data_IF_777802172701
#
_entry.id   IF_777802172701
#
_cell.length_a   1.000
_cell.length_b   1.000
_cell.length_c   1.000
_cell.angle_alpha   90.00
_cell.angle_beta   90.00
_cell.angle_gamma   90.00
#
_symmetry.space_group_name_H-M   'P 1'
#
loop_
_entity.id
_entity.type
_entity.pdbx_description
1 polymer ?
#
# COMPACT_ATOMS: atom_id res chain seq x y z
N UNK A 1 -34.79 -66.59 -4.34
CA UNK A 1 -33.98 -66.31 -5.58
C UNK A 1 -33.96 -65.05 -6.06
N UNK A 2 -32.93 -64.19 -5.14
CA UNK A 2 -33.12 -63.05 -5.63
C UNK A 2 -31.46 -62.53 -6.49
N UNK A 3 -31.97 -61.93 -7.36
CA UNK A 3 -31.04 -60.94 -8.16
C UNK A 3 -29.64 -61.55 -8.58
N UNK A 4 -29.79 -61.15 -10.05
CA UNK A 4 -28.80 -59.74 -10.44
C UNK A 4 -29.01 -59.14 -11.84
N UNK A 5 -29.55 -58.41 -12.27
CA UNK A 5 -29.38 -57.27 -13.62
C UNK A 5 -28.11 -57.09 -13.44
N UNK A 6 -26.63 -57.61 -14.02
CA UNK A 6 -25.92 -57.21 -14.75
C UNK A 6 -25.74 -56.05 -15.77
N UNK A 7 -25.67 -54.97 -15.37
CA UNK A 7 -25.36 -54.16 -16.34
C UNK A 7 -24.03 -53.64 -16.42
N UNK A 8 -23.45 -53.47 -17.28
CA UNK A 8 -22.10 -53.04 -18.16
C UNK A 8 -21.33 -51.67 -17.44
N UNK A 9 -20.91 -51.03 -16.54
CA UNK A 9 -20.52 -50.00 -16.54
C UNK A 9 -18.40 -49.91 -16.71
N UNK A 10 -18.63 -49.18 -17.44
CA UNK A 10 -17.21 -49.41 -18.09
C UNK A 10 -16.18 -48.40 -16.86
N UNK A 11 -15.02 -49.25 -16.41
CA UNK A 11 -14.24 -48.80 -15.97
C UNK A 11 -13.32 -48.00 -16.30
N UNK A 12 -13.13 -46.74 -16.30
CA UNK A 12 -11.94 -46.43 -16.84
C UNK A 12 -10.61 -46.26 -15.65
N UNK A 13 -9.58 -47.24 -16.57
CA UNK A 13 -8.71 -47.35 -15.55
C UNK A 13 -8.13 -45.95 -15.60
N UNK A 14 -7.55 -46.00 -14.11
CA UNK A 14 -6.84 -44.62 -13.67
C UNK A 14 -5.77 -45.35 -14.06
N UNK A 15 -5.06 -44.74 -14.51
CA UNK A 15 -3.04 -44.92 -15.05
C UNK A 15 -2.64 -44.48 -13.55
N UNK A 16 -2.40 -44.92 -12.45
CA UNK A 16 -1.48 -44.17 -11.27
C UNK A 16 -0.07 -44.37 -12.07
N UNK A 17 0.31 -43.08 -12.26
CA UNK A 17 2.01 -42.94 -12.84
C UNK A 17 2.54 -42.38 -11.09
N UNK A 18 3.12 -43.14 -10.89
CA UNK A 18 4.44 -43.23 -9.86
C UNK A 18 4.93 -41.99 -10.25
N UNK A 19 4.55 -40.68 -9.39
CA UNK A 19 5.33 -39.38 -9.79
C UNK A 19 6.78 -39.74 -8.98
N UNK A 20 7.82 -39.95 -9.66
CA UNK A 20 8.69 -39.92 -9.05
C UNK A 20 8.95 -38.48 -8.56
N UNK A 21 9.14 -38.37 -7.56
CA UNK A 21 9.92 -37.13 -6.88
C UNK A 21 10.94 -36.66 -7.47
N UNK A 22 10.82 -34.99 -7.75
CA UNK A 22 11.74 -34.53 -8.77
C UNK A 22 13.14 -34.85 -8.19
N UNK A 23 14.07 -34.93 -9.68
CA UNK A 23 15.56 -35.18 -9.56
C UNK A 23 15.85 -33.48 -8.75
N UNK A 24 16.47 -33.71 -7.10
CA UNK A 24 16.43 -32.81 -6.47
C UNK A 24 18.72 -32.61 -6.87
N UNK A 25 18.70 -31.66 -8.30
CA UNK A 25 20.20 -31.31 -8.81
C UNK A 25 21.08 -30.73 -7.21
N UNK A 26 21.71 -31.09 -7.74
CA UNK A 26 23.02 -30.49 -6.25
C UNK A 26 23.03 -28.77 -6.43
N UNK A 27 22.53 -28.26 -7.37
CA UNK A 27 22.10 -26.74 -7.28
C UNK A 27 20.96 -26.51 -6.36
N UNK A 28 20.39 -27.41 -5.74
CA UNK A 28 19.33 -26.99 -4.80
C UNK A 28 19.48 -27.51 -3.31
N UNK A 29 20.92 -27.78 -3.31
CA UNK A 29 21.70 -27.61 -2.19
C UNK A 29 22.63 -26.61 -1.51
N UNK A 30 23.04 -26.19 -2.81
CA UNK A 30 24.04 -23.99 -2.29
C UNK A 30 22.81 -23.36 -2.11
N UNK A 31 23.16 -22.51 -0.90
CA UNK A 31 22.64 -21.15 -0.61
C UNK A 31 22.83 -20.44 -1.70
N UNK A 32 23.62 -20.58 -2.51
CA UNK A 32 23.89 -19.70 -3.54
C UNK A 32 23.94 -20.33 -4.85
N UNK A 33 23.27 -18.95 -6.05
CA UNK A 33 23.29 -19.86 -7.38
C UNK A 33 24.07 -20.06 -7.79
N UNK A 34 24.51 -21.43 -8.80
CA UNK A 34 25.86 -21.85 -8.63
C UNK A 34 26.23 -21.37 -10.65
N UNK A 35 25.04 -20.79 -11.07
CA UNK A 35 25.38 -19.94 -12.19
C UNK A 35 25.86 -18.56 -12.03
N UNK A 36 25.20 -17.80 -11.13
CA UNK A 36 25.35 -16.40 -10.69
C UNK A 36 26.16 -15.80 -9.62
N UNK A 37 26.00 -17.08 -8.23
CA UNK A 37 26.70 -16.63 -7.04
C UNK A 37 25.40 -15.77 -6.54
N UNK A 38 24.01 -15.68 -6.98
CA UNK A 38 23.24 -14.28 -5.85
C UNK A 38 23.27 -15.43 -4.97
N UNK A 39 23.32 -15.43 -4.02
CA UNK A 39 22.60 -15.70 -2.87
C UNK A 39 20.92 -15.89 -3.08
N UNK A 40 20.09 -17.03 -2.29
CA UNK A 40 18.71 -17.12 -2.43
C UNK A 40 18.02 -16.06 -1.68
N UNK A 41 17.28 -15.35 -2.65
CA UNK A 41 16.29 -14.10 -1.71
C UNK A 41 16.23 -14.74 -0.59
N UNK A 42 16.12 -13.28 0.14
CA UNK A 42 16.13 -13.60 1.92
C UNK A 42 14.34 -13.64 2.02
N UNK A 43 14.15 -14.75 2.14
CA UNK A 43 12.84 -15.06 2.14
C UNK A 43 12.51 -15.08 3.95
N UNK A 44 11.07 -14.62 4.40
CA UNK A 44 10.93 -14.53 5.81
C UNK A 44 10.81 -16.20 6.19
N UNK A 45 11.35 -17.02 7.52
CA UNK A 45 11.26 -18.20 7.79
C UNK A 45 9.56 -18.55 8.07
N UNK A 46 8.89 -16.83 8.44
CA UNK A 46 7.48 -16.86 9.08
C UNK A 46 6.96 -15.76 8.29
N UNK A 47 6.07 -16.39 7.82
CA UNK A 47 4.56 -14.61 6.95
C UNK A 47 3.70 -14.25 8.21
N UNK A 48 3.19 -13.54 7.91
CA UNK A 48 1.83 -13.47 9.08
C UNK A 48 1.25 -13.98 8.28
N UNK A 49 0.12 -14.37 9.64
CA UNK A 49 -1.14 -15.96 9.16
C UNK A 49 -2.56 -14.61 9.56
N UNK A 50 -3.59 -14.99 8.52
CA UNK A 50 -4.86 -14.46 8.67
C UNK A 50 -5.29 -14.44 10.18
N UNK A 51 -5.10 -16.03 10.77
CA UNK A 51 -5.60 -16.29 11.94
C UNK A 51 -4.77 -15.03 13.34
N UNK A 52 -4.28 -14.89 13.18
CA UNK A 52 -2.87 -13.95 13.86
C UNK A 52 -4.04 -12.75 14.53
N UNK A 53 -3.42 -12.62 15.74
CA UNK A 53 -4.57 -11.05 16.46
C UNK A 53 -3.96 -9.65 15.93
N UNK A 54 -4.77 -8.92 16.23
CA UNK A 54 -4.30 -7.34 15.92
C UNK A 54 -3.13 -6.86 16.16
N UNK A 55 -2.69 -7.30 17.57
CA UNK A 55 -1.88 -6.69 17.97
C UNK A 55 -0.36 -7.42 17.98
N UNK A 56 -0.35 -8.89 17.21
CA UNK A 56 0.72 -9.82 16.90
C UNK A 56 1.30 -8.81 15.57
N UNK A 57 -0.20 -8.47 14.67
CA UNK A 57 0.32 -7.96 13.02
C UNK A 57 0.53 -6.58 13.14
N UNK A 58 0.22 -5.72 14.46
CA UNK A 58 0.93 -4.27 14.62
C UNK A 58 2.49 -4.79 14.75
N UNK A 59 2.72 -5.66 15.58
CA UNK A 59 4.05 -6.08 16.45
C UNK A 59 4.81 -6.31 14.49
N UNK A 60 4.11 -6.98 13.61
CA UNK A 60 4.64 -7.54 12.82
C UNK A 60 5.03 -6.60 12.00
N UNK A 61 4.18 -5.41 12.06
CA UNK A 61 4.32 -4.26 10.89
C UNK A 61 6.09 -3.73 10.94
N UNK A 62 6.74 -3.88 12.06
CA UNK A 62 7.90 -3.10 12.34
C UNK A 62 8.81 -4.32 12.37
N UNK A 63 8.58 -5.76 11.19
CA UNK A 63 9.60 -6.58 11.27
C UNK A 63 10.84 -5.96 10.47
N UNK A 64 12.22 -6.95 10.81
CA UNK A 64 13.22 -6.55 9.78
C UNK A 64 13.10 -7.02 8.39
N UNK A 65 12.31 -7.83 7.90
CA UNK A 65 12.11 -7.75 6.31
C UNK A 65 10.78 -7.44 6.02
N UNK A 66 10.45 -6.51 4.98
CA UNK A 66 9.71 -5.74 4.20
C UNK A 66 8.50 -6.81 3.88
N UNK A 67 8.93 -8.19 3.60
CA UNK A 67 7.64 -8.98 3.05
C UNK A 67 6.55 -9.29 4.41
N UNK A 68 7.50 -9.08 5.23
CA UNK A 68 6.08 -9.42 6.67
C UNK A 68 5.70 -8.44 7.11
N UNK A 69 6.39 -7.44 6.88
CA UNK A 69 5.59 -5.73 7.70
C UNK A 69 4.47 -5.64 6.35
N UNK A 70 4.48 -5.72 5.16
CA UNK A 70 3.80 -5.83 4.09
C UNK A 70 3.20 -6.72 4.30
N UNK A 71 2.82 -7.93 4.34
CA UNK A 71 2.02 -8.79 4.66
C UNK A 71 0.92 -8.13 5.71
N UNK A 72 1.82 -8.13 6.94
CA UNK A 72 1.49 -7.47 7.96
C UNK A 72 -0.03 -6.66 8.17
N UNK A 73 0.96 -5.59 7.44
CA UNK A 73 -0.51 -4.62 6.38
C UNK A 73 -1.95 -4.85 5.50
N UNK A 74 -1.69 -5.72 4.82
CA UNK A 74 -2.49 -6.15 4.46
C UNK A 74 -3.58 -6.96 4.92
N UNK A 75 -3.16 -7.85 6.15
CA UNK A 75 -4.09 -8.67 7.31
C UNK A 75 -4.50 -7.37 8.00
N UNK A 76 -3.75 -6.27 8.57
CA UNK A 76 -4.42 -5.35 9.33
C UNK A 76 -5.54 -4.56 8.48
N UNK A 77 -5.26 -4.62 7.10
CA UNK A 77 -6.55 -3.68 6.31
C UNK A 77 -8.16 -4.44 6.69
N UNK A 78 -8.12 -5.60 7.09
CA UNK A 78 -9.21 -6.68 7.19
C UNK A 78 -10.02 -5.94 8.75
N UNK A 79 -9.12 -5.24 9.39
CA UNK A 79 -9.62 -4.67 10.81
C UNK A 79 -10.32 -3.68 10.73
N UNK A 80 -10.73 -3.55 11.58
CA UNK A 80 -11.85 -2.12 12.16
C UNK A 80 -10.55 -0.99 12.23
N UNK A 81 -10.90 -0.36 11.62
CA UNK A 81 -10.50 1.04 11.44
C UNK A 81 -9.66 1.76 12.80
N UNK A 82 -10.68 1.51 14.03
CA UNK A 82 -10.42 1.83 14.97
C UNK A 82 -9.47 0.96 16.13
N UNK A 83 -8.98 -0.52 15.17
CA UNK A 83 -7.99 -0.78 15.33
C UNK A 83 -6.68 -0.81 14.96
N UNK A 84 -6.86 -0.49 13.90
CA UNK A 84 -5.53 -0.60 12.83
C UNK A 84 -4.91 0.53 12.65
N UNK A 85 -5.63 1.75 12.46
CA UNK A 85 -5.29 3.12 11.84
C UNK A 85 -3.82 3.55 12.32
N UNK A 86 -3.52 3.57 13.28
CA UNK A 86 -2.64 4.27 13.35
C UNK A 86 -1.08 3.50 13.46
N UNK A 87 -0.90 2.09 12.73
CA UNK A 87 0.00 1.15 12.78
C UNK A 87 0.06 1.41 11.43
N UNK A 88 -1.39 1.61 10.33
CA UNK A 88 -0.69 1.82 9.25
C UNK A 88 -0.59 3.23 9.00
N UNK A 89 -0.89 4.19 9.52
CA UNK A 89 -0.24 5.01 9.43
C UNK A 89 1.25 5.92 9.36
N UNK A 90 1.86 4.75 10.55
CA UNK A 90 3.30 4.52 10.85
C UNK A 90 3.68 4.50 9.96
N UNK A 91 3.25 2.76 9.34
CA UNK A 91 3.73 2.43 7.98
C UNK A 91 3.84 3.05 6.92
N UNK A 92 3.33 4.19 6.52
CA UNK A 92 3.22 5.33 5.76
C UNK A 92 4.83 5.88 5.59
N UNK A 93 5.20 5.89 6.61
CA UNK A 93 6.96 6.24 7.09
C UNK A 93 7.76 5.33 6.62
N UNK A 94 7.49 3.97 6.43
CA UNK A 94 8.38 2.87 6.11
C UNK A 94 9.41 3.88 4.72
N UNK A 95 10.90 2.77 4.77
CA UNK A 95 11.52 2.78 4.01
C UNK A 95 10.95 2.68 2.74
N UNK A 96 10.29 1.06 2.33
CA UNK A 96 9.91 0.56 1.19
C UNK A 96 8.54 0.85 0.69
N UNK A 97 8.99 1.02 -0.55
CA UNK A 97 8.15 1.65 -1.29
C UNK A 97 7.02 0.98 -1.17
N UNK A 98 6.46 -0.53 -1.32
CA UNK A 98 6.03 -1.42 -1.50
C UNK A 98 4.76 -1.55 -0.01
N UNK A 99 5.57 -1.45 1.25
CA UNK A 99 5.22 -1.21 2.10
C UNK A 99 4.06 -0.07 2.75
N UNK A 100 4.81 1.29 1.98
CA UNK A 100 4.35 2.65 1.90
C UNK A 100 2.55 2.78 0.60
N UNK A 101 2.90 1.96 -0.16
CA UNK A 101 1.43 1.94 -1.12
C UNK A 101 0.64 0.79 -0.81
N UNK A 102 1.03 -0.34 0.31
CA UNK A 102 -0.54 -1.46 0.83
C UNK A 102 -1.19 -0.50 1.42
N UNK A 103 -0.24 0.50 2.55
CA UNK A 103 -0.53 1.14 4.09
C UNK A 103 -1.35 2.17 3.24
N UNK A 104 -1.18 2.53 2.03
CA UNK A 104 -1.94 3.86 1.42
C UNK A 104 -3.33 2.99 1.41
N UNK A 105 -3.16 1.83 -0.32
CA UNK A 105 -3.97 1.44 0.07
C UNK A 105 -5.39 1.12 0.53
N UNK A 106 -5.19 0.15 1.83
CA UNK A 106 -5.26 -0.17 2.95
C UNK A 106 -6.11 1.26 3.57
N UNK A 107 -5.44 2.18 3.95
CA UNK A 107 -6.11 3.08 4.74
C UNK A 107 -7.19 3.98 3.82
N UNK A 108 -7.21 3.96 2.76
CA UNK A 108 -7.87 4.59 1.39
C UNK A 108 -9.38 3.28 1.22
N UNK A 109 -9.27 1.79 1.69
CA UNK A 109 -10.22 1.23 1.46
C UNK A 109 -11.37 1.34 2.53
N UNK A 110 -10.73 2.14 3.67
CA UNK A 110 -12.02 2.24 4.52
C UNK A 110 -12.86 3.60 4.33
N UNK A 111 -12.56 4.20 3.45
CA UNK A 111 -13.15 5.15 3.12
C UNK A 111 -13.57 6.27 4.19
N UNK A 112 -14.66 7.15 3.66
CA UNK A 112 -14.06 8.67 4.86
C UNK A 112 -14.61 8.27 6.25
N UNK A 113 -14.57 7.12 6.58
CA UNK A 113 -14.08 6.81 8.12
C UNK A 113 -12.91 7.18 8.55
N UNK A 114 -12.05 8.01 7.68
CA UNK A 114 -10.39 7.57 8.41
C UNK A 114 -10.09 9.43 8.15
N UNK A 115 -11.35 9.96 7.56
CA UNK A 115 -11.21 11.11 6.61
C UNK A 115 -10.59 12.27 7.88
N UNK A 116 -11.37 12.37 9.29
CA UNK A 116 -10.86 13.04 10.21
C UNK A 116 -9.28 12.82 10.47
N UNK A 117 -8.61 11.35 10.57
CA UNK A 117 -7.19 11.28 11.40
C UNK A 117 -6.42 12.11 9.81
N UNK A 118 -6.76 11.27 8.56
CA UNK A 118 -6.16 11.71 7.17
C UNK A 118 -6.57 13.31 7.39
N UNK A 119 -7.31 14.26 7.54
CA UNK A 119 -7.28 15.68 7.38
C UNK A 119 -5.78 15.82 8.64
N UNK A 120 -5.88 15.74 9.56
CA UNK A 120 -4.75 15.77 10.63
C UNK A 120 -3.53 15.29 10.20
N UNK A 121 -2.99 14.34 9.45
CA UNK A 121 -2.12 14.03 8.94
C UNK A 121 -1.80 15.09 7.47
N UNK A 122 -2.34 15.74 7.11
CA UNK A 122 -2.02 16.56 6.00
C UNK A 122 -1.37 17.84 6.68
N UNK A 123 -1.21 17.90 7.96
CA UNK A 123 0.23 18.62 8.40
C UNK A 123 1.05 18.09 9.71
N UNK A 124 1.34 16.86 9.37
CA UNK A 124 1.70 15.76 10.37
C UNK A 124 3.49 16.48 9.67
N UNK A 125 4.53 16.34 11.02
CA UNK A 125 5.86 16.21 10.69
C UNK A 125 6.31 15.42 10.13
N UNK A 126 6.22 14.35 9.89
CA UNK A 126 6.98 13.53 9.22
C UNK A 126 6.05 13.85 7.50
N UNK A 127 6.98 13.77 6.24
CA UNK A 127 7.02 14.18 5.22
C UNK A 127 6.50 13.05 4.21
N UNK A 128 6.69 11.64 4.93
CA UNK A 128 6.00 10.80 3.98
C UNK A 128 4.62 10.68 4.32
N UNK A 129 4.07 10.94 5.84
CA UNK A 129 2.90 10.98 6.65
C UNK A 129 2.03 12.13 5.74
N UNK A 130 2.43 12.82 5.35
CA UNK A 130 1.88 14.56 4.77
C UNK A 130 1.55 13.75 3.24
N UNK A 131 2.51 13.09 2.56
CA UNK A 131 2.02 12.84 0.82
C UNK A 131 1.41 11.81 0.99
N UNK A 132 1.42 10.64 1.84
CA UNK A 132 0.40 9.58 1.80
C UNK A 132 -1.11 10.03 2.48
N UNK A 133 -1.16 10.87 2.98
CA UNK A 133 -2.84 11.25 3.48
C UNK A 133 -2.96 12.28 2.14
N UNK A 134 -2.56 13.08 1.78
CA UNK A 134 -2.42 14.09 0.67
C UNK A 134 -3.00 12.81 -0.66
N UNK A 135 -3.30 11.71 -1.04
CA UNK A 135 -2.93 10.94 -1.92
C UNK A 135 -4.22 10.35 -1.43
N UNK A 136 -4.37 9.72 -0.59
CA UNK A 136 -5.20 8.71 0.65
C UNK A 136 -7.03 10.29 0.76
N UNK A 137 -6.64 11.34 0.77
CA UNK A 137 -7.99 12.26 0.55
C UNK A 137 -8.22 12.61 -0.46
N UNK A 138 -7.42 12.44 -1.70
CA UNK A 138 -7.36 12.57 -2.87
C UNK A 138 -8.82 11.65 -3.47
N UNK A 139 -8.21 9.76 -3.71
CA UNK A 139 -8.81 9.12 -3.16
C UNK A 139 -10.05 8.66 -2.24
N UNK A 140 -10.66 9.72 -1.21
CA UNK A 140 -11.42 9.21 -0.46
C UNK A 140 -12.36 10.34 -0.81
N UNK A 141 -12.19 11.54 -1.90
CA UNK A 141 -12.97 12.78 -2.57
C UNK A 141 -13.51 13.29 -1.56
N UNK A 142 -13.21 13.45 -0.49
CA UNK A 142 -13.67 14.29 0.50
C UNK A 142 -13.28 15.95 0.89
N UNK A 143 -14.12 16.47 0.00
CA UNK A 143 -14.10 18.10 -0.24
C UNK A 143 -13.61 18.89 1.28
N UNK A 144 -13.58 18.20 2.65
CA UNK A 144 -13.70 18.68 3.98
C UNK A 144 -11.66 18.77 3.97
N UNK A 145 -11.37 18.14 3.31
CA UNK A 145 -9.82 18.66 3.08
C UNK A 145 -9.16 19.80 1.96
N UNK A 146 -9.86 19.96 1.57
CA UNK A 146 -9.42 21.06 0.11
C UNK A 146 -8.81 22.16 1.25
N UNK A 147 -9.05 22.70 2.02
CA UNK A 147 -8.50 23.68 2.77
C UNK A 147 -6.54 23.25 3.25
N UNK A 148 -6.72 22.10 3.59
CA UNK A 148 -5.35 21.47 3.98
C UNK A 148 -4.97 20.88 2.85
N UNK A 149 -5.05 20.72 1.96
CA UNK A 149 -4.65 20.25 0.67
C UNK A 149 -3.88 21.58 -0.11
N UNK A 150 -4.89 22.62 -0.19
CA UNK A 150 -4.08 23.33 -0.72
C UNK A 150 -3.08 24.36 -0.05
N UNK A 151 -2.40 23.64 1.34
CA UNK A 151 -1.73 24.17 2.12
C UNK A 151 -0.23 23.57 1.78
N UNK A 152 -0.79 21.65 1.91
CA UNK A 152 0.29 20.84 1.04
C UNK A 152 0.56 20.50 -0.03
N UNK A 153 -0.25 21.57 -1.28
CA UNK A 153 0.54 21.81 -2.48
C UNK A 153 1.72 22.74 -2.46
N UNK A 154 2.20 24.06 -1.22
CA UNK A 154 3.11 24.44 -1.31
C UNK A 154 3.94 24.03 -0.76
N UNK A 155 3.97 22.41 -0.06
CA UNK A 155 5.06 21.87 0.55
C UNK A 155 6.48 22.04 0.43
N UNK A 156 7.91 21.65 1.45
CA UNK A 156 8.74 22.07 1.11
C UNK A 156 8.78 20.40 0.46
N UNK A 157 8.43 19.21 0.88
CA UNK A 157 8.54 18.20 0.22
C UNK A 157 7.71 17.78 -1.02
N UNK A 158 8.43 17.56 -2.05
CA UNK A 158 7.97 17.71 -3.49
C UNK A 158 7.04 16.05 -3.63
N UNK A 159 7.14 14.99 -2.78
CA UNK A 159 6.13 14.17 -3.16
C UNK A 159 4.54 14.53 -2.60
N UNK A 160 4.60 15.30 -1.50
CA UNK A 160 3.44 15.66 -0.98
C UNK A 160 3.02 16.67 -1.95
N UNK A 161 3.83 17.95 -2.02
CA UNK A 161 3.15 18.79 -3.10
C UNK A 161 2.45 18.30 -4.78
N UNK A 162 3.10 17.25 -4.86
CA UNK A 162 2.50 16.72 -6.44
C UNK A 162 1.44 15.85 -6.17
N UNK A 163 1.36 15.34 -4.69
CA UNK A 163 -0.02 14.32 -4.15
C UNK A 163 -1.43 15.56 -4.07
N UNK A 164 -0.90 16.39 -2.93
CA UNK A 164 -1.89 17.26 -3.17
C UNK A 164 -2.35 18.11 -4.13
N UNK A 165 -1.92 18.43 -5.03
CA UNK A 165 -2.03 19.35 -5.99
C UNK A 165 -3.23 17.96 -7.10
N UNK A 166 -2.49 16.67 -6.88
CA UNK A 166 -3.18 15.53 -7.47
C UNK A 166 -4.62 15.66 -7.44
N UNK A 167 -4.45 15.27 -6.05
CA UNK A 167 -5.86 15.51 -5.12
C UNK A 167 -6.66 16.56 -5.17
N UNK A 168 -6.27 17.47 -5.28
CA UNK A 168 -6.91 19.27 -5.65
C UNK A 168 -7.67 18.54 -7.13
N UNK A 169 -6.93 18.51 -7.98
CA UNK A 169 -7.52 18.09 -9.27
C UNK A 169 -8.36 17.29 -9.22
N UNK A 170 -8.74 16.02 -8.75
CA UNK A 170 -9.71 14.95 -8.48
C UNK A 170 -10.72 15.36 -7.91
N UNK A 171 -10.70 16.18 -7.19
CA UNK A 171 -11.70 17.25 -6.36
C UNK A 171 -12.42 18.15 -7.03
N UNK A 172 -12.07 17.95 -8.23
CA UNK A 172 -12.33 19.17 -9.30
C UNK A 172 -11.94 20.76 -9.21
N UNK A 173 -10.96 20.79 -8.33
CA UNK A 173 -10.34 22.12 -7.80
C UNK A 173 -8.60 22.51 -8.50
N UNK A 174 -9.01 22.57 -10.06
CA UNK A 174 -7.31 22.72 -10.55
C UNK A 174 -7.23 24.08 -10.16
N UNK A 175 -5.20 24.24 -10.45
CA UNK A 175 -5.33 25.63 -10.26
C UNK A 175 -6.01 26.81 -10.52
N UNK A 176 -6.23 27.33 -9.78
CA UNK A 176 -7.16 28.94 -10.19
C UNK A 176 -6.42 29.45 -10.75
N UNK A 177 -6.68 29.87 -12.04
CA UNK A 177 -5.73 30.82 -12.95
C UNK A 177 -6.04 32.27 -12.11
N UNK A 178 -6.48 32.27 -11.43
CA UNK A 178 -6.97 33.83 -10.68
C UNK A 178 -5.27 34.16 -10.07
N UNK A 179 -4.90 33.43 -9.64
CA UNK A 179 -3.38 33.58 -8.46
C UNK A 179 -2.51 33.44 -9.02
N UNK A 180 -1.92 33.29 -10.38
CA UNK A 180 -1.05 33.20 -11.49
C UNK A 180 -1.61 34.77 -11.96
N UNK A 181 -2.47 35.33 -12.03
CA UNK A 181 -3.02 36.52 -12.59
C UNK A 181 -2.51 38.07 -11.39
N UNK A 182 -2.39 37.36 -10.62
CA UNK A 182 -1.73 38.52 -9.43
C UNK A 182 -0.51 38.45 -8.80
N UNK A 183 0.07 37.52 -8.70
CA UNK A 183 1.43 37.27 -8.87
C UNK A 183 1.95 38.01 -10.33
N UNK A 184 1.61 37.65 -11.29
CA UNK A 184 2.02 38.00 -12.23
C UNK A 184 2.11 39.67 -12.85
N UNK A 185 0.77 40.22 -11.95
CA UNK A 185 0.63 41.83 -11.62
C UNK A 185 1.58 42.34 -10.94
N UNK A 186 1.81 41.92 -9.65
CA UNK A 186 2.95 42.31 -8.77
C UNK A 186 4.20 42.72 -9.22
N UNK A 187 4.76 41.82 -10.22
CA UNK A 187 6.53 41.39 -10.74
C UNK A 187 5.87 42.58 -11.59
N UNK A 188 5.29 42.89 -12.56
CA UNK A 188 4.78 43.83 -13.54
C UNK A 188 5.08 45.09 -13.32
N UNK A 189 5.08 45.65 -11.64
CA UNK A 189 4.17 46.43 -10.69
C UNK A 189 5.32 47.12 -10.50
N UNK A 190 6.50 45.96 -9.55
CA UNK A 190 8.06 46.59 -9.40
C UNK A 190 8.85 46.93 -10.63
N UNK A 191 8.49 46.00 -11.71
CA UNK A 191 10.08 46.08 -12.59
C UNK A 191 9.74 47.25 -13.33
N UNK A 192 8.56 48.46 -13.09
CA UNK A 192 7.61 49.52 -13.70
C UNK A 192 7.67 50.64 -12.47
N UNK A 193 8.53 50.58 -11.19
CA UNK A 193 8.54 51.68 -10.21
C UNK A 193 9.87 51.68 -10.11
N UNK A 194 11.02 50.64 -10.67
CA UNK A 194 12.71 50.89 -10.93
C UNK A 194 13.09 51.33 -12.06
#
# INVERSE_FOLDING_TARGET
>A
MEEEKNTEVTKTEEKKTEGKAPIITRSMMEETCPTCGAEAPSMPAVLPDPNWSTEKLIEATKDPHMLVRSNAIILLSKRAPSEALEALVEALKDEEYLVKSNAMVAIAAWGKQVSDRMIQGLSDADKDVRAGAAWIMGELKDSRAIEALEKVAKDDYPLARIQAKASLLALGRGPKKEAQKEEAKEEVKEEKAE
#
